data_IF_271876630271
#
_entry.id   IF_271876630271
#
_cell.length_a   1.000
_cell.length_b   1.000
_cell.length_c   1.000
_cell.angle_alpha   90.00
_cell.angle_beta   90.00
_cell.angle_gamma   90.00
#
_symmetry.space_group_name_H-M   'P 1'
#
loop_
_entity.id
_entity.type
_entity.pdbx_description
1 polymer ?
#
# COMPACT_ATOMS: atom_id res chain seq x y z
N UNK A 1 -2.58 -5.79 -21.77
CA UNK A 1 -3.42 -4.97 -20.61
C UNK A 1 -3.70 -3.80 -21.04
N UNK A 2 -4.91 -3.28 -20.73
CA UNK A 2 -5.70 -2.00 -21.80
C UNK A 2 -4.68 -0.74 -20.34
N UNK A 3 -4.00 0.21 -21.34
CA UNK A 3 -3.56 1.35 -21.24
C UNK A 3 -4.26 1.86 -20.32
N UNK A 4 -3.33 2.53 -18.95
CA UNK A 4 -3.95 3.49 -18.39
C UNK A 4 -4.21 5.04 -18.66
N UNK A 5 -5.09 5.53 -18.48
CA UNK A 5 -5.45 6.60 -18.86
C UNK A 5 -5.47 7.66 -17.32
N UNK A 6 -4.36 8.00 -16.93
CA UNK A 6 -4.41 8.91 -16.14
C UNK A 6 -4.62 10.31 -16.48
N UNK A 7 -6.03 10.90 -15.25
CA UNK A 7 -6.51 12.03 -14.99
C UNK A 7 -5.39 13.08 -14.92
N UNK A 8 -5.63 13.78 -15.70
CA UNK A 8 -4.91 15.41 -15.47
C UNK A 8 -5.20 16.13 -14.24
N UNK A 9 -3.98 16.23 -13.74
CA UNK A 9 -4.72 17.44 -12.24
C UNK A 9 -3.80 18.61 -12.66
N UNK A 10 -3.94 19.97 -11.77
CA UNK A 10 -3.39 21.11 -11.81
C UNK A 10 -1.96 20.85 -11.52
N UNK A 11 -1.42 22.03 -12.25
CA UNK A 11 0.13 22.11 -11.06
C UNK A 11 0.13 22.47 -9.64
N UNK A 12 -0.64 23.25 -9.19
CA UNK A 12 -0.95 23.52 -7.86
C UNK A 12 -1.34 21.90 -7.37
N UNK A 13 -1.73 20.88 -7.49
CA UNK A 13 -1.63 19.99 -7.03
C UNK A 13 -0.31 19.04 -7.32
N UNK A 14 0.09 19.25 -8.40
CA UNK A 14 1.62 18.33 -8.17
C UNK A 14 2.52 19.24 -7.13
N UNK A 15 2.41 20.28 -7.33
CA UNK A 15 3.21 20.87 -6.21
C UNK A 15 3.16 20.55 -5.03
N UNK A 16 1.88 20.47 -4.56
CA UNK A 16 1.13 19.76 -3.28
C UNK A 16 1.61 18.47 -2.74
N UNK A 17 1.54 17.41 -4.01
CA UNK A 17 1.64 16.50 -3.85
C UNK A 17 3.62 16.30 -3.59
N UNK A 18 4.45 16.80 -4.26
CA UNK A 18 5.84 17.17 -3.91
C UNK A 18 5.82 17.56 -2.64
N UNK A 19 5.10 18.27 -2.17
CA UNK A 19 5.75 19.50 -0.87
C UNK A 19 5.24 17.95 0.37
N UNK A 20 3.66 17.27 0.01
CA UNK A 20 3.50 16.44 1.01
C UNK A 20 3.97 14.90 0.81
N UNK A 21 4.87 14.72 -0.04
CA UNK A 21 6.13 13.71 -0.12
C UNK A 21 7.25 13.63 0.92
N UNK A 22 7.99 14.98 0.81
CA UNK A 22 8.53 15.51 1.60
C UNK A 22 8.18 15.80 3.25
N UNK A 23 7.06 15.79 3.32
CA UNK A 23 6.67 16.04 4.79
C UNK A 23 6.96 14.26 5.14
N UNK A 24 6.07 13.80 4.36
CA UNK A 24 5.89 12.19 4.89
C UNK A 24 7.26 11.90 4.76
N UNK A 25 8.26 12.24 4.10
CA UNK A 25 9.39 11.15 4.30
C UNK A 25 9.84 11.63 5.48
N UNK A 26 9.83 12.72 6.03
CA UNK A 26 10.57 13.66 7.81
C UNK A 26 9.66 12.66 8.38
N UNK A 27 8.37 12.58 8.71
CA UNK A 27 7.79 12.03 9.37
C UNK A 27 8.03 10.55 9.77
N UNK A 28 7.81 10.17 8.51
CA UNK A 28 8.17 8.31 8.73
C UNK A 28 9.25 8.02 9.19
N UNK A 29 10.46 8.29 8.49
CA UNK A 29 11.90 8.37 8.79
C UNK A 29 11.72 8.70 10.90
N UNK A 30 11.71 10.15 10.93
CA UNK A 30 11.49 10.37 12.68
C UNK A 30 10.97 9.44 13.11
N UNK A 31 9.30 8.53 12.80
CA UNK A 31 8.84 7.96 13.63
C UNK A 31 8.76 6.42 13.70
N UNK A 32 9.71 6.30 12.90
CA UNK A 32 10.12 5.20 12.33
C UNK A 32 8.59 4.19 12.31
N UNK A 33 7.89 4.39 11.90
CA UNK A 33 6.23 4.26 11.28
C UNK A 33 6.12 3.88 10.07
N UNK A 34 6.83 3.64 8.99
CA UNK A 34 7.26 3.12 7.36
C UNK A 34 6.12 2.09 7.42
N UNK A 35 6.42 0.80 8.19
CA UNK A 35 5.31 -0.21 7.81
C UNK A 35 3.97 -0.44 8.64
N UNK A 36 3.39 0.59 9.30
CA UNK A 36 1.90 1.17 9.05
C UNK A 36 1.33 1.91 8.77
N UNK A 37 2.53 2.64 7.87
CA UNK A 37 2.02 3.35 6.51
C UNK A 37 1.21 2.64 5.12
N UNK A 38 2.44 2.21 5.33
CA UNK A 38 2.60 0.50 4.27
C UNK A 38 1.11 0.21 4.36
N UNK A 39 1.23 -0.64 5.68
CA UNK A 39 -0.10 -1.16 5.75
C UNK A 39 -1.48 -0.39 5.75
N UNK A 40 -1.53 0.84 5.90
CA UNK A 40 -2.44 1.46 6.05
C UNK A 40 -2.59 1.51 3.92
N UNK A 41 -1.86 2.07 3.51
CA UNK A 41 -1.81 2.31 2.32
C UNK A 41 -2.54 0.52 1.78
N UNK A 42 -2.07 -0.55 1.85
CA UNK A 42 -2.24 -2.12 1.52
C UNK A 42 -3.54 -2.41 1.65
N UNK A 43 -3.67 -1.82 2.94
CA UNK A 43 -5.36 -2.35 3.49
C UNK A 43 -6.46 -0.92 2.92
N UNK A 44 -6.18 0.20 2.52
CA UNK A 44 -7.04 0.77 1.60
C UNK A 44 -7.07 0.59 0.05
N UNK A 45 -6.21 0.11 -0.15
CA UNK A 45 -6.19 -0.99 -1.86
C UNK A 45 -7.10 -1.95 -2.13
N UNK A 46 -6.31 -3.00 -1.15
CA UNK A 46 -6.74 -4.19 -0.92
C UNK A 46 -8.38 -4.62 -0.91
N UNK A 47 -9.23 -3.74 -0.57
CA UNK A 47 -10.87 -3.89 -0.47
C UNK A 47 -11.28 -3.60 -1.60
N UNK A 48 -10.66 -3.82 -3.18
CA UNK A 48 -11.28 -3.23 -4.46
C UNK A 48 -11.56 -4.70 -4.76
N UNK A 49 -12.76 -4.85 -5.21
CA UNK A 49 -13.36 -6.18 -6.12
C UNK A 49 -13.49 -5.75 -7.61
N UNK A 50 -12.87 -6.55 -8.15
CA UNK A 50 -13.30 -6.14 -9.36
C UNK A 50 -14.92 -6.69 -10.17
N UNK A 51 -15.10 -7.83 -9.79
CA UNK A 51 -16.57 -7.90 -10.44
C UNK A 51 -17.28 -6.67 -10.14
N UNK A 52 -17.82 -6.02 -8.62
CA UNK A 52 -18.67 -5.12 -8.63
C UNK A 52 -18.18 -3.67 -8.46
N UNK A 53 -16.51 -3.21 -8.74
CA UNK A 53 -15.76 -2.18 -8.69
C UNK A 53 -15.78 -1.48 -7.62
N UNK A 54 -16.23 -1.77 -6.63
CA UNK A 54 -16.61 -1.11 -4.97
C UNK A 54 -15.20 -1.38 -4.45
N UNK A 55 -15.15 -0.40 -3.48
CA UNK A 55 -13.70 -0.58 -3.01
C UNK A 55 -12.20 0.37 -3.35
N UNK A 56 -11.20 -0.13 -2.80
CA UNK A 56 -10.08 0.36 -3.27
C UNK A 56 -9.54 1.70 -2.73
N UNK A 57 -8.77 2.01 -3.51
CA UNK A 57 -8.01 3.10 -2.52
C UNK A 57 -8.35 4.69 -2.73
N UNK A 58 -9.56 4.64 -1.99
CA UNK A 58 -10.48 6.13 -2.62
C UNK A 58 -10.77 6.66 -1.35
N UNK A 59 -9.65 6.58 -0.15
CA UNK A 59 -9.73 7.26 0.74
C UNK A 59 -10.78 6.91 2.10
N UNK A 60 -11.21 5.71 2.09
CA UNK A 60 -12.42 5.67 2.75
C UNK A 60 -12.03 5.20 3.96
N UNK A 61 -10.91 4.79 4.19
CA UNK A 61 -10.19 4.37 5.18
C UNK A 61 -10.11 5.52 6.68
N UNK A 62 -10.45 6.53 6.30
CA UNK A 62 -10.54 7.67 7.36
C UNK A 62 -11.89 7.72 8.07
N UNK A 63 -12.44 6.72 7.56
CA UNK A 63 -14.04 6.33 7.84
C UNK A 63 -14.04 5.91 9.57
N UNK A 64 -14.74 6.02 10.15
CA UNK A 64 -14.79 5.32 11.52
C UNK A 64 -15.76 4.08 11.50
N UNK A 65 -16.66 3.78 10.49
CA UNK A 65 -16.94 2.19 10.08
C UNK A 65 -15.88 1.02 9.78
N UNK A 66 -14.72 1.83 8.69
CA UNK A 66 -14.02 1.16 8.11
C UNK A 66 -13.12 0.72 9.51
N UNK A 67 -12.23 1.80 9.89
CA UNK A 67 -11.42 1.63 10.94
C UNK A 67 -11.84 0.60 11.76
N UNK A 68 -12.92 0.61 12.20
CA UNK A 68 -13.78 -0.45 12.89
C UNK A 68 -13.53 -1.95 12.37
N UNK A 69 -13.69 -2.50 11.29
CA UNK A 69 -12.78 -3.85 11.12
C UNK A 69 -11.65 -4.07 11.44
N UNK A 70 -12.04 -5.43 12.14
CA UNK A 70 -10.81 -6.41 12.55
C UNK A 70 -9.51 -6.59 11.79
N UNK A 71 -9.48 -6.64 10.55
CA UNK A 71 -8.52 -6.64 9.73
C UNK A 71 -7.85 -5.30 9.87
N UNK A 72 -8.25 -4.23 10.21
CA UNK A 72 -7.93 -2.94 9.91
C UNK A 72 -7.78 -2.39 11.71
N UNK A 73 -7.89 -3.38 12.59
CA UNK A 73 -6.81 -2.68 13.63
C UNK A 73 -5.67 -2.32 14.15
N UNK A 74 -5.74 -0.62 14.56
CA UNK A 74 -4.30 -0.08 14.90
C UNK A 74 -4.30 1.12 13.70
N UNK A 75 -4.88 0.99 12.78
CA UNK A 75 -4.62 1.88 11.57
C UNK A 75 -5.37 3.47 12.19
N UNK A 76 -6.74 3.57 12.93
CA UNK A 76 -6.88 4.54 13.58
C UNK A 76 -5.27 5.51 14.19
N UNK A 77 -4.53 4.92 14.66
CA UNK A 77 -3.02 5.43 15.19
C UNK A 77 -2.63 6.02 13.15
N UNK A 78 -2.34 5.15 11.98
CA UNK A 78 -1.64 5.76 11.27
C UNK A 78 -2.46 7.02 10.47
N UNK A 79 -3.73 7.30 10.60
CA UNK A 79 -4.53 8.10 10.22
C UNK A 79 -4.59 9.19 11.33
N UNK A 80 -3.91 9.10 12.62
CA UNK A 80 -4.18 10.04 13.41
C UNK A 80 -2.90 10.86 13.22
N UNK A 81 -1.77 9.91 13.05
CA UNK A 81 -0.48 10.68 12.66
C UNK A 81 -0.44 10.96 11.23
N UNK A 82 -1.30 10.81 10.43
CA UNK A 82 -1.36 11.66 9.59
C UNK A 82 -1.90 12.57 9.27
N UNK A 83 -3.25 13.14 9.66
CA UNK A 83 -3.82 13.81 10.04
C UNK A 83 -3.07 15.46 9.96
N UNK A 84 -2.37 15.85 10.85
CA UNK A 84 -1.41 17.43 10.87
C UNK A 84 -0.67 17.57 9.56
N UNK A 85 -0.33 16.55 8.68
CA UNK A 85 0.20 16.74 7.37
C UNK A 85 -0.63 16.87 6.59
N UNK A 86 -1.66 15.91 6.56
CA UNK A 86 -3.02 16.05 5.77
C UNK A 86 -3.71 17.57 5.41
N UNK A 87 -3.81 17.75 6.55
CA UNK A 87 -4.60 19.49 7.07
C UNK A 87 -3.97 20.67 6.46
N UNK A 88 -2.45 20.37 5.87
CA UNK A 88 -1.30 21.48 5.48
C UNK A 88 -1.84 21.38 3.71
N UNK A 89 -2.56 20.40 2.99
CA UNK A 89 -2.94 19.74 2.31
C UNK A 89 -4.33 19.64 1.59
N UNK A 90 -5.22 20.97 2.10
CA UNK A 90 -6.80 20.09 1.68
C UNK A 90 -6.70 20.38 0.26
N UNK A 91 -6.26 20.63 -0.78
CA UNK A 91 -5.75 20.18 -2.06
C UNK A 91 -6.34 18.82 -2.38
N UNK A 92 -5.17 18.04 -1.73
CA UNK A 92 -5.16 16.54 -2.14
C UNK A 92 -6.33 15.84 -1.58
N UNK A 93 -6.96 14.26 -2.21
CA UNK A 93 -7.62 13.96 -1.09
C UNK A 93 -6.87 12.87 -0.83
N UNK A 94 -7.73 12.10 0.63
CA UNK A 94 -7.19 11.42 1.41
C UNK A 94 -6.72 9.74 0.73
N UNK A 95 -7.48 9.72 -0.62
CA UNK A 95 -7.12 8.64 -0.99
C UNK A 95 -5.69 8.79 -1.82
N UNK A 96 -5.36 9.93 -2.67
CA UNK A 96 -3.67 10.30 -3.39
C UNK A 96 -2.82 10.21 -1.80
N UNK A 97 -3.20 10.97 -0.74
CA UNK A 97 -2.31 10.97 0.24
C UNK A 97 -1.94 9.56 1.21
N UNK A 98 -3.08 8.91 1.59
CA UNK A 98 -2.30 7.57 1.59
C UNK A 98 -1.79 6.21 0.88
N UNK A 99 -2.13 6.73 -0.49
CA UNK A 99 -1.21 6.06 -1.25
C UNK A 99 0.70 6.71 -1.44
N UNK A 100 0.34 7.73 -1.41
CA UNK A 100 1.75 8.57 -1.02
C UNK A 100 2.63 8.39 -0.08
N UNK A 101 1.87 7.89 1.13
CA UNK A 101 2.58 7.67 2.21
C UNK A 101 3.17 6.30 1.94
N UNK A 102 2.02 5.04 1.76
CA UNK A 102 2.73 3.85 1.94
C UNK A 102 4.08 3.98 0.37
N UNK A 103 4.03 4.98 -0.71
CA UNK A 103 5.18 4.71 -1.91
C UNK A 103 6.23 5.08 -1.00
N UNK A 104 6.04 6.40 -0.29
CA UNK A 104 7.14 6.82 0.92
C UNK A 104 7.64 6.04 1.58
N UNK A 105 6.94 5.39 2.26
CA UNK A 105 6.99 4.52 3.29
C UNK A 105 8.30 3.30 3.02
N UNK A 106 7.92 3.10 1.98
CA UNK A 106 8.83 1.64 0.73
C UNK A 106 10.19 2.52 0.75
N UNK A 107 10.56 4.05 -0.04
CA UNK A 107 11.65 4.60 -0.36
C UNK A 107 12.40 4.78 1.14
N UNK A 108 11.37 5.16 2.54
CA UNK A 108 12.33 5.64 3.52
C UNK A 108 13.22 4.04 4.48
N UNK A 109 12.49 3.28 3.94
CA UNK A 109 13.24 2.19 3.95
C UNK A 109 14.40 1.34 2.99
N UNK A 110 14.27 1.80 2.29
CA UNK A 110 15.27 1.38 0.54
C UNK A 110 14.96 0.69 -0.05
N UNK A 111 13.62 0.59 0.29
CA UNK A 111 12.93 -0.36 -0.91
C UNK A 111 12.65 0.47 -2.80
N UNK A 112 12.41 -0.37 -3.42
CA UNK A 112 12.16 0.33 -4.87
C UNK A 112 11.29 1.71 -4.98
N UNK A 113 12.06 2.02 -5.94
CA UNK A 113 10.91 3.96 -5.95
C UNK A 113 9.61 3.32 -7.18
N UNK A 114 8.94 3.39 -6.42
CA UNK A 114 7.32 3.04 -6.71
C UNK A 114 6.49 4.27 -7.80
N UNK A 115 6.38 4.51 -9.33
CA UNK A 115 5.90 5.16 -9.42
C UNK A 115 4.56 5.57 -8.50
N UNK A 116 4.15 7.07 -8.54
CA UNK A 116 2.93 7.67 -8.11
C UNK A 116 2.37 8.63 -9.11
N UNK A 117 1.02 8.05 -9.53
CA UNK A 117 0.17 9.38 -10.16
C UNK A 117 -1.32 9.56 -9.58
N UNK A 118 -0.88 11.03 -9.50
CA UNK A 118 -2.03 11.39 -8.52
C UNK A 118 -3.30 11.58 -9.78
N UNK A 119 -4.61 11.69 -8.30
CA UNK A 119 -6.18 12.05 -9.14
C UNK A 119 -6.75 10.89 -8.63
N UNK A 120 -7.22 10.46 -7.44
CA UNK A 120 -7.55 9.36 -7.12
C UNK A 120 -8.38 10.81 -6.43
N UNK A 121 -9.94 10.18 -6.38
CA UNK A 121 -11.07 10.73 -5.99
C UNK A 121 -11.21 9.93 -4.83
N UNK A 122 -11.97 11.36 -3.63
CA UNK A 122 -12.44 10.38 -2.17
C UNK A 122 -13.41 9.97 -2.20
N UNK A 123 -13.87 8.23 -2.24
CA UNK A 123 -15.42 7.92 -2.28
C UNK A 123 -16.49 8.41 -1.08
N UNK A 124 -17.43 7.88 -1.00
CA UNK A 124 -17.89 8.73 0.16
C UNK A 124 -17.87 7.42 1.35
N UNK A 125 -18.73 6.24 0.64
CA UNK A 125 -19.08 4.64 1.33
C UNK A 125 -17.84 3.64 1.06
N UNK A 126 -17.52 3.42 2.42
CA UNK A 126 -16.73 2.54 3.06
C UNK A 126 -17.26 1.20 1.94
N UNK A 127 -15.95 -0.39 1.93
CA UNK A 127 -16.75 -1.33 1.28
C UNK A 127 -16.71 -1.71 2.24
N UNK A 128 -17.70 -3.29 2.29
CA UNK A 128 -17.65 -4.05 3.21
C UNK A 128 -16.66 -4.88 4.07
N UNK A 129 -16.39 -5.15 5.21
CA UNK A 129 -16.05 -6.14 5.68
C UNK A 129 -15.44 -7.36 5.67
N UNK A 130 -14.15 -7.93 5.58
CA UNK A 130 -13.92 -9.39 5.40
C UNK A 130 -13.11 -9.56 4.10
N UNK A 131 -12.55 -8.29 3.29
CA UNK A 131 -11.85 -8.42 2.33
C UNK A 131 -10.39 -8.73 2.35
N UNK A 132 -9.68 -8.25 3.13
CA UNK A 132 -8.49 -8.15 3.49
C UNK A 132 -7.41 -9.38 4.25
N UNK A 133 -6.52 -9.74 4.00
CA UNK A 133 -5.37 -10.95 4.46
C UNK A 133 -4.40 -10.05 5.49
N UNK A 134 -3.80 -10.64 6.71
CA UNK A 134 -3.24 -10.31 7.72
C UNK A 134 -1.80 -10.27 7.67
N UNK A 135 -0.98 -9.38 8.28
CA UNK A 135 0.17 -8.66 8.05
C UNK A 135 0.98 -8.38 9.16
N UNK A 136 2.29 -9.10 9.48
CA UNK A 136 3.41 -7.83 10.19
C UNK A 136 5.21 -8.33 9.57
N UNK A 137 6.19 -7.74 10.40
CA UNK A 137 6.89 -6.33 10.22
C UNK A 137 8.15 -6.11 9.66
N UNK A 138 8.08 -4.51 9.78
CA UNK A 138 9.24 -3.70 9.82
C UNK A 138 10.77 -3.93 9.32
N UNK A 139 11.23 -4.74 8.13
CA UNK A 139 12.02 -4.00 7.51
C UNK A 139 11.98 -4.81 6.05
N UNK A 140 12.31 -4.04 4.89
CA UNK A 140 11.73 -4.07 3.56
C UNK A 140 12.87 -4.64 2.98
N UNK A 141 13.45 -5.85 3.00
CA UNK A 141 13.87 -6.69 2.14
C UNK A 141 13.55 -8.26 1.79
N UNK A 142 14.51 -8.98 1.47
CA UNK A 142 13.86 -10.16 0.68
C UNK A 142 13.71 -11.05 1.53
N UNK A 143 14.38 -10.70 3.07
CA UNK A 143 14.33 -11.54 4.25
C UNK A 143 12.47 -12.24 4.68
N UNK A 144 11.66 -12.13 4.03
CA UNK A 144 10.38 -13.18 4.20
C UNK A 144 10.32 -14.12 3.95
N UNK A 145 11.55 -14.08 2.59
CA UNK A 145 11.25 -14.94 1.58
C UNK A 145 12.56 -16.12 2.20
N UNK A 146 13.72 -15.33 2.66
CA UNK A 146 14.57 -16.26 3.22
C UNK A 146 13.85 -16.91 3.94
N UNK A 147 13.45 -16.39 5.39
CA UNK A 147 13.15 -16.91 6.33
C UNK A 147 11.84 -17.94 6.45
N UNK A 148 11.08 -17.50 5.28
CA UNK A 148 9.94 -18.60 4.63
C UNK A 148 10.40 -20.29 4.56
N UNK A 149 11.61 -20.18 3.48
CA UNK A 149 12.50 -21.04 3.12
C UNK A 149 12.97 -21.67 4.15
N UNK A 150 13.33 -21.07 5.89
CA UNK A 150 14.51 -21.73 6.59
C UNK A 150 13.06 -22.19 7.35
N UNK A 151 12.11 -22.28 7.45
CA UNK A 151 11.19 -23.10 8.71
C UNK A 151 10.68 -21.74 9.59
N UNK A 152 9.64 -23.03 10.35
CA UNK A 152 9.86 -22.13 11.49
C UNK A 152 10.72 -22.13 13.01
N UNK A 153 10.54 -20.59 12.71
CA UNK A 153 11.75 -19.88 13.77
C UNK A 153 10.83 -19.13 15.13
N UNK A 154 11.35 -19.68 16.23
CA UNK A 154 10.98 -19.24 17.74
C UNK A 154 11.11 -17.32 17.56
N UNK A 155 9.77 -16.52 17.97
CA UNK A 155 9.91 -15.26 17.84
C UNK A 155 10.03 -14.87 16.33
N UNK A 156 9.28 -15.43 15.65
CA UNK A 156 9.18 -15.11 13.81
C UNK A 156 7.83 -15.55 13.41
N UNK A 157 6.68 -15.46 13.13
CA UNK A 157 5.54 -15.89 12.87
C UNK A 157 6.16 -15.69 11.55
N UNK A 158 5.22 -16.80 11.15
CA UNK A 158 4.86 -18.03 9.41
C UNK A 158 3.70 -18.00 9.72
N UNK A 159 2.30 -16.92 8.75
CA UNK A 159 1.16 -17.22 8.41
C UNK A 159 0.36 -18.82 7.74
N UNK A 160 -0.33 -19.08 7.94
CA UNK A 160 -0.69 -20.40 7.09
C UNK A 160 -0.93 -19.90 5.42
N UNK A 161 -1.05 -18.39 5.53
CA UNK A 161 -1.00 -18.22 3.88
C UNK A 161 0.38 -18.03 3.35
N UNK A 162 1.22 -17.80 4.30
CA UNK A 162 2.88 -17.57 3.88
C UNK A 162 3.23 -18.94 3.73
N UNK A 163 2.87 -20.22 4.58
CA UNK A 163 3.65 -21.45 4.36
C UNK A 163 2.60 -21.73 3.24
N UNK A 164 1.23 -21.21 2.12
CA UNK A 164 0.97 -21.80 1.31
C UNK A 164 1.38 -21.41 0.21
N UNK A 165 2.80 -20.23 0.29
CA UNK A 165 3.41 -20.03 -0.89
C UNK A 165 4.50 -21.09 -1.18
N UNK A 166 4.88 -22.28 -0.36
CA UNK A 166 5.82 -23.24 -0.50
C UNK A 166 5.61 -24.45 -0.94
N UNK A 167 4.28 -24.75 -0.75
CA UNK A 167 3.50 -25.59 -1.44
C UNK A 167 2.83 -25.35 -2.27
N UNK A 168 2.59 -24.11 -2.96
CA UNK A 168 1.81 -23.95 -4.28
C UNK A 168 2.53 -24.31 -5.12
N UNK A 169 2.84 -24.73 -6.23
CA UNK A 169 3.16 -24.87 -7.39
C UNK A 169 3.87 -23.38 -8.79
N UNK A 170 3.04 -22.39 -8.60
CA UNK A 170 3.07 -21.79 -9.36
C UNK A 170 3.62 -20.45 -8.08
N UNK A 171 3.68 -21.09 -6.88
CA UNK A 171 4.47 -19.31 -6.00
C UNK A 171 5.83 -20.03 -5.99
N UNK A 172 6.14 -21.15 -5.53
CA UNK A 172 7.18 -21.93 -4.71
C UNK A 172 8.08 -21.29 -5.75
N UNK A 173 8.04 -20.99 -7.39
CA UNK A 173 9.57 -20.69 -7.75
C UNK A 173 9.51 -19.36 -7.85
N UNK A 174 8.70 -18.36 -7.55
CA UNK A 174 8.45 -17.38 -7.03
C UNK A 174 9.47 -16.86 -5.67
N UNK A 175 8.96 -17.74 -4.77
CA UNK A 175 9.40 -18.11 -3.19
C UNK A 175 11.18 -18.07 -3.57
N UNK A 176 11.46 -18.87 -4.19
CA UNK A 176 12.91 -19.46 -4.33
C UNK A 176 13.35 -18.14 -5.34
N UNK A 177 12.93 -17.79 -6.30
CA UNK A 177 13.04 -17.11 -7.24
C UNK A 177 14.22 -15.64 -5.94
N UNK A 178 12.65 -14.90 -5.11
CA UNK A 178 12.57 -13.58 -4.78
C UNK A 178 13.76 -14.04 -3.28
N UNK A 179 13.97 -15.66 -2.57
CA UNK A 179 14.93 -15.49 -1.69
C UNK A 179 16.42 -15.41 -2.40
N UNK A 180 16.71 -15.38 -3.66
CA UNK A 180 17.55 -16.07 -4.60
C UNK A 180 18.29 -14.84 -4.49
N UNK A 181 17.77 -13.52 -5.37
CA UNK A 181 17.48 -12.54 -5.77
C UNK A 181 17.04 -11.24 -5.57
N UNK A 182 16.86 -10.70 -4.40
CA UNK A 182 16.50 -9.32 -4.39
C UNK A 182 16.30 -7.97 -5.01
N UNK A 183 17.41 -7.85 -6.59
CA UNK A 183 17.18 -7.14 -7.20
C UNK A 183 15.24 -7.43 -8.37
N UNK A 184 15.38 -8.75 -8.35
CA UNK A 184 14.30 -9.10 -9.53
C UNK A 184 13.18 -9.03 -8.37
N UNK A 185 13.12 -9.33 -7.01
CA UNK A 185 11.96 -9.32 -5.66
C UNK A 185 11.63 -7.74 -5.95
N UNK A 186 12.66 -6.92 -6.23
CA UNK A 186 12.35 -5.21 -5.82
C UNK A 186 11.51 -4.72 -7.60
N UNK A 187 11.65 -5.32 -8.04
CA UNK A 187 11.27 -4.96 -9.87
C UNK A 187 10.20 -5.75 -9.75
N UNK A 188 9.67 -6.70 -9.14
CA UNK A 188 8.33 -7.43 -9.11
C UNK A 188 7.51 -6.42 -8.21
N UNK A 189 8.09 -6.83 -7.23
CA UNK A 189 7.41 -5.72 -6.19
C UNK A 189 7.28 -4.47 -6.70
N UNK A 190 7.88 -3.72 -7.12
CA UNK A 190 7.45 -2.33 -7.07
C UNK A 190 6.41 -2.50 -8.39
N UNK A 191 6.03 -3.23 -9.28
CA UNK A 191 4.88 -3.73 -10.08
C UNK A 191 4.04 -3.74 -9.65
N UNK A 192 3.59 -4.92 -9.01
CA UNK A 192 3.07 -5.48 -8.00
C UNK A 192 2.03 -3.70 -7.15
N UNK A 193 3.49 -3.04 -6.88
CA UNK A 193 2.60 -2.80 -6.04
C UNK A 193 2.03 -1.40 -6.86
N UNK A 194 2.32 -0.68 -7.66
CA UNK A 194 1.92 -0.02 -8.80
C UNK A 194 0.76 -0.65 -8.89
N UNK A 195 0.69 -1.51 -9.51
CA UNK A 195 -1.11 -2.03 -10.26
C UNK A 195 -1.86 -1.85 -8.81
N UNK A 196 -1.23 -2.23 -7.23
CA UNK A 196 -2.13 -2.67 -6.38
C UNK A 196 -2.54 -0.99 -6.41
N UNK A 197 -1.84 -0.06 -5.95
CA UNK A 197 -2.20 1.35 -5.62
C UNK A 197 -3.44 1.96 -6.45
N UNK A 198 -3.31 1.47 -8.00
CA UNK A 198 -4.13 2.39 -9.13
C UNK A 198 -5.07 0.85 -9.20
N UNK A 199 -5.78 -0.10 -8.18
CA UNK A 199 -7.14 -0.63 -8.18
C UNK A 199 -8.32 -0.07 -8.67
N UNK A 200 -9.36 0.05 -9.21
CA UNK A 200 -9.93 0.88 -9.75
C UNK A 200 -10.15 2.33 -10.35
N UNK A 201 -8.15 2.77 -10.63
CA UNK A 201 -8.02 4.18 -10.70
C UNK A 201 -7.52 4.03 -12.42
N UNK A 202 -7.97 5.20 -13.08
CA UNK A 202 -6.83 5.07 -14.41
C UNK A 202 -7.53 4.33 -15.29
N UNK A 203 -8.65 3.58 -15.45
CA UNK A 203 -9.23 2.68 -16.23
C UNK A 203 -9.16 3.79 -17.72
N UNK A 204 -9.59 3.03 -18.55
CA UNK A 204 -9.54 4.12 -20.29
C UNK A 204 -11.85 3.75 -19.93
N UNK A 205 -11.94 4.86 -20.16
CA UNK A 205 -13.50 5.47 -20.27
C UNK A 205 -13.83 6.01 -18.64
N UNK A 206 -12.94 6.74 -18.02
CA UNK A 206 -13.43 7.66 -17.17
C UNK A 206 -12.78 9.24 -17.81
N UNK A 207 -11.73 9.25 -18.82
CA UNK A 207 -11.53 10.44 -20.00
C UNK A 207 -12.90 10.45 -21.00
#
# INVERSE_FOLDING_TARGET
MAAKCYPTVSDEYLAAVAKARRKLRGLIAEKNCAPLMLRLAWHSAGTFDVATKTGGPFGTMKCPAELAHGANAGLDIAVRLLEPIKEQFPILSYADFYQLAGVVAVEVTGGPEVPFHPGRQDKPEPPPEGRLPDANPLIFDNSYFTELLSGEKEGLLQLPTDKTLLTDPAFRPLVDKYAADEDAFFADYAEAHLKLSELGFGEAGCC
#
